data_IF_975286955284
#
_entry.id   IF_975286955284
#
_cell.length_a   1.000
_cell.length_b   1.000
_cell.length_c   1.000
_cell.angle_alpha   90.00
_cell.angle_beta   90.00
_cell.angle_gamma   90.00
#
_symmetry.space_group_name_H-M   'P 1'
#
loop_
_entity.id
_entity.type
_entity.pdbx_description
1 polymer ?
#
# COMPACT_ATOMS: atom_id res chain seq x y z
N UNK A 1 0.21 -17.81 23.70
CA UNK A 1 1.15 -16.84 23.70
C UNK A 1 0.59 -15.57 22.50
N UNK A 2 0.37 -16.45 21.25
CA UNK A 2 0.21 -15.23 19.67
C UNK A 2 -0.76 -14.54 20.34
N UNK A 3 -1.98 -15.65 20.55
CA UNK A 3 -3.41 -15.04 20.52
C UNK A 3 -3.64 -13.88 21.61
N UNK A 4 -3.23 -13.64 23.02
CA UNK A 4 -3.35 -12.60 23.92
C UNK A 4 -2.02 -11.51 23.49
N UNK A 5 -1.02 -11.26 22.43
CA UNK A 5 -0.27 -10.57 21.95
C UNK A 5 -1.33 -9.65 20.99
N UNK A 6 -2.26 -10.41 20.33
CA UNK A 6 -2.56 -9.69 18.72
C UNK A 6 -4.24 -9.09 19.66
N UNK A 7 -4.53 -9.87 20.65
CA UNK A 7 -5.65 -9.22 21.40
C UNK A 7 -5.54 -7.97 22.53
N UNK A 8 -4.06 -7.49 22.60
CA UNK A 8 -3.49 -6.79 23.18
C UNK A 8 -2.75 -5.26 22.87
N UNK A 9 -2.63 -5.59 21.39
CA UNK A 9 -2.31 -4.86 20.04
C UNK A 9 -3.43 -4.77 18.94
N UNK A 10 -4.61 -5.39 19.22
CA UNK A 10 -5.23 -5.14 18.67
C UNK A 10 -6.03 -3.62 17.90
N UNK A 11 -5.66 -2.74 18.93
CA UNK A 11 -6.02 -1.81 19.05
C UNK A 11 -5.25 -0.64 17.40
N UNK A 12 -4.02 -0.94 17.91
CA UNK A 12 -2.71 -0.66 16.98
C UNK A 12 -2.54 -1.04 15.51
N UNK A 13 -2.89 -2.53 15.38
CA UNK A 13 -2.91 -3.26 14.28
C UNK A 13 -4.33 -3.10 13.21
N UNK A 14 -5.32 -2.87 13.72
CA UNK A 14 -6.54 -1.95 13.35
C UNK A 14 -6.01 -0.59 12.73
N UNK A 15 -5.50 0.28 13.47
CA UNK A 15 -4.68 1.47 13.36
C UNK A 15 -4.58 0.86 11.78
N UNK A 16 -3.16 0.40 11.97
CA UNK A 16 -2.08 1.05 11.09
C UNK A 16 -2.21 -0.21 9.50
N UNK A 17 -3.29 -1.03 9.65
CA UNK A 17 -4.73 -1.62 8.83
C UNK A 17 -5.46 -0.90 7.75
N UNK A 18 -6.07 0.41 8.76
CA UNK A 18 -7.14 1.16 8.30
C UNK A 18 -6.07 2.44 7.91
N UNK A 19 -4.87 2.74 8.06
CA UNK A 19 -4.11 3.85 7.22
C UNK A 19 -3.41 2.97 5.96
N UNK A 20 -3.04 1.59 6.00
CA UNK A 20 -2.75 0.72 4.69
C UNK A 20 -3.82 0.84 3.28
N UNK A 21 -5.05 0.80 4.07
CA UNK A 21 -6.20 0.84 3.36
C UNK A 21 -6.91 1.81 2.69
N UNK A 22 -6.48 3.00 3.83
CA UNK A 22 -6.26 4.28 2.89
C UNK A 22 -5.60 4.83 2.39
N UNK A 23 -4.37 4.77 2.29
CA UNK A 23 -2.93 5.03 1.47
C UNK A 23 -3.43 4.11 0.41
N UNK A 24 -3.81 2.92 0.21
CA UNK A 24 -3.82 2.55 -1.04
C UNK A 24 -4.94 2.79 -1.99
N UNK A 25 -5.95 3.18 -1.52
CA UNK A 25 -6.45 3.71 -1.89
C UNK A 25 -6.51 5.07 -2.41
N UNK A 26 -5.87 6.05 -1.74
CA UNK A 26 -5.34 7.49 -2.30
C UNK A 26 -4.55 7.34 -3.32
N UNK A 27 -3.45 6.34 -3.17
CA UNK A 27 -2.64 6.02 -4.38
C UNK A 27 -3.50 5.30 -5.86
N UNK A 28 -4.08 4.79 -5.40
CA UNK A 28 -4.31 3.78 -6.75
C UNK A 28 -5.88 4.95 -6.85
N UNK A 29 -5.99 5.96 -6.62
CA UNK A 29 -6.93 7.15 -7.40
C UNK A 29 -5.97 8.00 -7.84
N UNK A 30 -5.19 8.15 -7.02
CA UNK A 30 -3.89 9.33 -8.25
C UNK A 30 -3.28 8.63 -9.59
N UNK A 31 -3.04 7.43 -8.96
CA UNK A 31 -2.29 6.33 -10.14
C UNK A 31 -3.56 6.46 -11.51
N UNK A 32 -4.99 6.11 -10.95
CA UNK A 32 -5.73 6.36 -11.70
C UNK A 32 -5.97 7.77 -12.87
N UNK A 33 -6.10 8.59 -12.05
CA UNK A 33 -6.48 10.37 -12.48
C UNK A 33 -5.42 10.54 -13.53
N UNK A 34 -3.61 9.92 -12.88
CA UNK A 34 -2.69 10.15 -13.82
C UNK A 34 -2.74 9.44 -15.02
N UNK A 35 -2.78 8.08 -14.66
CA UNK A 35 -2.42 7.32 -15.97
C UNK A 35 -3.92 6.85 -17.04
N UNK A 36 -4.69 7.12 -16.90
CA UNK A 36 -6.27 6.46 -17.27
C UNK A 36 -6.01 6.89 -18.88
N UNK A 37 -5.21 7.94 -19.47
CA UNK A 37 -5.29 8.87 -20.74
C UNK A 37 -4.06 8.09 -21.11
N UNK A 38 -3.20 7.57 -20.63
CA UNK A 38 -1.91 7.26 -21.70
C UNK A 38 -2.00 5.32 -21.53
N UNK A 39 -2.89 4.92 -20.45
CA UNK A 39 -2.59 2.95 -20.25
C UNK A 39 -4.52 3.21 -19.92
N UNK A 40 -5.15 2.79 -20.78
CA UNK A 40 -6.66 2.41 -20.30
C UNK A 40 -7.10 1.45 -20.13
N UNK A 41 -6.30 0.19 -20.64
CA UNK A 41 -6.04 -1.10 -20.62
C UNK A 41 -5.93 -1.40 -19.38
N UNK A 42 -4.29 -0.64 -18.32
CA UNK A 42 -3.99 -1.35 -17.34
C UNK A 42 -4.49 0.16 -16.15
N UNK A 43 -5.05 1.21 -16.22
CA UNK A 43 -5.58 1.84 -15.57
C UNK A 43 -7.08 2.79 -16.00
N UNK A 44 -7.27 1.97 -16.69
CA UNK A 44 -8.76 2.88 -17.24
C UNK A 44 -9.64 2.24 -16.13
N UNK A 45 -9.62 2.05 -14.92
CA UNK A 45 -10.81 1.85 -13.76
C UNK A 45 -10.31 1.88 -12.40
N UNK A 46 -10.84 2.27 -10.99
CA UNK A 46 -10.16 2.33 -9.89
C UNK A 46 -9.41 1.11 -9.48
N UNK A 47 -10.31 -0.27 -9.86
CA UNK A 47 -10.19 -1.69 -9.43
C UNK A 47 -8.90 -1.81 -10.11
N UNK A 48 -8.38 -1.52 -11.28
CA UNK A 48 -7.23 -1.91 -11.73
C UNK A 48 -6.20 -0.97 -11.51
N UNK A 49 -6.70 0.23 -10.97
CA UNK A 49 -5.43 1.05 -10.32
C UNK A 49 -4.86 0.26 -8.62
N UNK A 50 -5.83 0.06 -8.31
CA UNK A 50 -6.04 -0.73 -6.63
C UNK A 50 -4.98 -1.72 -6.90
N UNK A 51 -5.25 -2.74 -7.96
CA UNK A 51 -3.99 -3.89 -8.11
C UNK A 51 -2.77 -3.19 -8.27
N UNK A 52 -2.76 -2.75 -9.08
CA UNK A 52 -0.85 -1.52 -8.73
C UNK A 52 -0.80 -1.28 -7.45
N UNK A 53 -2.04 -0.60 -7.56
CA UNK A 53 -1.34 -0.08 -5.63
C UNK A 53 -1.41 -1.07 -4.72
N UNK A 54 -1.45 -1.75 -4.74
CA UNK A 54 -1.43 -3.13 -3.63
C UNK A 54 -0.05 -4.03 -4.11
N UNK A 55 -0.08 -4.40 -5.41
CA UNK A 55 1.08 -4.76 -5.88
C UNK A 55 2.92 -3.63 -4.91
N UNK A 56 2.69 -2.69 -5.45
CA UNK A 56 3.79 -1.48 -5.52
C UNK A 56 3.37 -1.33 -4.10
N UNK A 57 2.67 -0.98 -2.97
CA UNK A 57 2.93 -1.08 -1.62
C UNK A 57 3.21 -2.01 -0.96
N UNK A 58 2.84 -3.26 -1.70
CA UNK A 58 3.27 -4.18 -1.47
C UNK A 58 4.52 -4.84 -1.32
N UNK A 59 5.19 -3.92 -1.92
CA UNK A 59 6.82 -4.27 -2.34
C UNK A 59 7.08 -5.46 -3.58
N UNK A 60 5.86 -5.85 -3.70
CA UNK A 60 5.67 -7.39 -5.09
C UNK A 60 6.25 -6.96 -6.37
N UNK A 61 5.87 -5.90 -6.81
CA UNK A 61 6.26 -5.47 -8.34
C UNK A 61 6.16 -6.49 -9.70
N UNK A 62 5.24 -7.12 -9.76
CA UNK A 62 4.86 -8.02 -10.82
C UNK A 62 5.66 -7.47 -12.09
N UNK A 63 5.39 -6.58 -12.29
CA UNK A 63 5.77 -5.74 -13.68
C UNK A 63 4.69 -5.41 -14.90
N UNK A 64 3.30 -6.19 -14.87
CA UNK A 64 2.41 -6.53 -15.51
C UNK A 64 1.04 -4.68 -15.49
N UNK A 65 1.17 -3.84 -14.59
CA UNK A 65 1.12 -2.55 -14.79
C UNK A 65 2.11 -1.70 -14.13
N UNK A 66 2.30 -0.46 -14.93
CA UNK A 66 3.30 0.45 -14.45
C UNK A 66 3.32 1.52 -14.77
N UNK A 67 3.58 2.82 -14.52
CA UNK A 67 3.03 3.50 -14.24
C UNK A 67 3.96 4.57 -15.57
N UNK A 68 3.38 5.48 -17.17
CA UNK A 68 4.55 5.63 -17.65
C UNK A 68 4.63 7.04 -18.11
N UNK A 69 3.72 7.63 -17.05
CA UNK A 69 3.89 9.46 -17.19
C UNK A 69 5.37 9.60 -15.91
N UNK A 70 5.91 10.78 -16.62
CA UNK A 70 6.66 10.88 -15.40
C UNK A 70 6.23 11.43 -14.33
N UNK A 71 4.93 11.99 -13.81
CA UNK A 71 4.60 12.42 -12.27
C UNK A 71 3.99 10.88 -12.21
N UNK A 72 3.52 9.71 -12.59
CA UNK A 72 3.48 8.44 -12.35
C UNK A 72 4.53 7.77 -11.60
N UNK A 73 5.49 7.94 -12.11
CA UNK A 73 6.52 7.36 -11.97
C UNK A 73 7.55 7.89 -10.60
N UNK A 74 7.32 9.04 -10.30
CA UNK A 74 7.45 9.72 -8.64
C UNK A 74 6.33 9.49 -8.02
N UNK A 75 5.12 9.36 -8.23
CA UNK A 75 3.96 8.73 -7.34
C UNK A 75 4.53 7.51 -6.77
N UNK A 76 4.94 6.33 -8.06
CA UNK A 76 5.20 5.07 -7.76
C UNK A 76 6.54 5.17 -6.69
N UNK A 77 7.51 6.13 -6.48
CA UNK A 77 8.64 6.45 -6.30
C UNK A 77 7.88 6.45 -4.54
N UNK A 78 7.35 7.42 -4.19
CA UNK A 78 6.69 7.75 -2.98
C UNK A 78 5.93 6.59 -2.29
N UNK A 79 5.06 6.00 -3.11
CA UNK A 79 4.23 4.93 -3.06
C UNK A 79 5.80 3.48 -2.57
N UNK A 80 6.37 2.94 -3.19
CA UNK A 80 7.22 2.70 -2.81
C UNK A 80 7.76 2.67 -1.46
N UNK A 81 8.24 3.63 -0.83
CA UNK A 81 9.16 4.02 0.08
C UNK A 81 7.78 4.01 1.07
N UNK A 82 6.66 4.40 1.05
CA UNK A 82 5.37 4.63 2.24
C UNK A 82 4.84 3.09 2.34
N UNK A 83 5.64 1.73 1.40
CA UNK A 83 5.38 0.51 1.87
C UNK A 83 6.01 0.19 2.66
N UNK A 84 7.54 0.36 2.68
CA UNK A 84 8.39 -0.01 3.38
C UNK A 84 7.85 0.50 4.81
N UNK A 85 8.08 1.64 5.29
CA UNK A 85 7.40 2.08 6.41
C UNK A 85 6.08 1.77 7.24
N UNK A 86 5.26 1.38 6.29
CA UNK A 86 3.91 0.34 6.74
C UNK A 86 4.46 -0.95 7.36
N UNK A 87 4.86 -1.93 6.53
CA UNK A 87 5.36 -2.93 6.76
C UNK A 87 6.60 -2.70 8.34
N UNK A 88 7.17 -2.02 8.41
CA UNK A 88 8.06 -1.20 9.43
C UNK A 88 6.97 -1.26 10.88
N UNK A 89 5.88 -0.60 10.88
CA UNK A 89 4.57 -0.45 11.82
C UNK A 89 3.87 -1.51 12.15
N UNK A 90 3.96 -2.84 11.48
CA UNK A 90 3.27 -4.37 11.39
C UNK A 90 4.36 -4.44 12.23
N UNK A 91 5.50 -4.70 11.93
CA UNK A 91 6.59 -5.13 12.35
C UNK A 91 7.25 -4.90 13.86
N UNK A 92 6.64 -3.98 14.01
CA UNK A 92 7.08 -2.91 15.37
C UNK A 92 6.13 -2.96 16.17
N UNK A 93 4.85 -3.07 16.25
CA UNK A 93 4.09 -3.29 17.27
C UNK A 93 4.06 -4.98 17.17
N UNK A 94 3.89 -5.86 16.49
CA UNK A 94 3.66 -7.04 16.91
C UNK A 94 5.00 -7.34 17.56
N UNK A 95 6.60 -6.83 17.35
CA UNK A 95 7.80 -7.17 18.11
C UNK A 95 7.36 -6.66 19.75
N UNK A 96 6.97 -5.51 19.90
CA UNK A 96 6.17 -4.66 20.77
C UNK A 96 5.64 -5.79 21.90
N UNK A 97 4.77 -6.08 21.32
CA UNK A 97 3.62 -7.03 21.80
C UNK A 97 4.30 -8.15 22.55
N UNK A 98 5.21 -8.34 21.59
CA UNK A 98 6.11 -9.49 22.33
C UNK A 98 7.05 -9.67 22.99
N UNK A 99 7.57 -8.43 23.36
CA UNK A 99 8.32 -7.93 24.57
C UNK A 99 7.57 -7.97 25.79
N UNK A 100 6.32 -7.25 25.98
CA UNK A 100 5.54 -7.23 27.19
C UNK A 100 4.48 -8.29 27.58
#
# INVERSE_FOLDING_TARGET
>A
VLGRVLANEARNLIGVTTLFGVVLFGVALAGYVIERGIQPEKFGSIPQAMWWAVVTLSTTGYGDAIPQSFAGRVLSGAVMMSGIGIFALWAGILATGFYQ
#
